data_IF_595743215012
#
_entry.id   IF_595743215012
#
_cell.length_a   1.000
_cell.length_b   1.000
_cell.length_c   1.000
_cell.angle_alpha   90.00
_cell.angle_beta   90.00
_cell.angle_gamma   90.00
#
_symmetry.space_group_name_H-M   'P 1'
#
loop_
_entity.id
_entity.type
_entity.pdbx_description
1 polymer ?
#
# COMPACT_ATOMS: atom_id res chain seq x y z
N UNK A 1 10.24 0.82 26.20
CA UNK A 1 11.71 0.97 25.82
C UNK A 1 10.96 1.08 24.18
N UNK A 2 12.18 2.40 23.66
CA UNK A 2 11.93 2.75 22.20
C UNK A 2 13.28 2.65 21.79
N UNK A 3 13.45 1.82 20.54
CA UNK A 3 14.62 1.28 20.12
C UNK A 3 14.96 2.31 18.76
N UNK A 4 16.33 2.81 18.83
CA UNK A 4 16.79 3.49 17.88
C UNK A 4 17.05 2.62 16.22
N UNK A 5 16.23 1.32 16.06
CA UNK A 5 16.37 0.54 15.34
C UNK A 5 16.58 1.38 13.60
N UNK A 6 15.49 2.06 13.63
CA UNK A 6 14.91 2.75 12.02
C UNK A 6 15.98 4.05 11.81
N UNK A 7 16.62 4.91 12.96
CA UNK A 7 17.41 5.88 13.09
C UNK A 7 18.94 5.65 12.51
N UNK A 8 19.16 4.40 13.00
CA UNK A 8 20.64 3.80 12.92
C UNK A 8 20.59 3.01 11.60
N UNK A 9 19.32 2.58 11.18
CA UNK A 9 19.51 2.03 9.73
C UNK A 9 19.45 2.82 8.68
N UNK A 10 18.42 3.47 8.77
CA UNK A 10 18.19 4.69 7.81
C UNK A 10 19.54 6.02 8.09
N UNK A 11 19.76 6.60 9.26
CA UNK A 11 21.33 7.10 9.00
C UNK A 11 22.85 6.87 8.49
N UNK A 12 22.58 4.99 8.02
CA UNK A 12 23.68 4.41 7.24
C UNK A 12 23.44 4.34 6.13
N UNK A 13 22.01 4.73 5.59
CA UNK A 13 22.07 4.56 3.86
C UNK A 13 23.08 5.56 3.68
N UNK A 14 23.93 5.57 2.59
CA UNK A 14 24.49 6.61 1.49
C UNK A 14 23.67 6.89 0.41
N UNK A 15 23.47 8.25 0.17
CA UNK A 15 22.88 9.21 -0.69
C UNK A 15 21.13 8.61 -0.41
N UNK A 16 20.97 8.59 1.04
CA UNK A 16 19.09 8.58 1.14
C UNK A 16 18.58 9.38 0.58
N UNK A 17 18.82 10.92 0.59
CA UNK A 17 17.87 11.49 0.23
C UNK A 17 17.84 11.91 -1.67
N UNK A 18 18.40 11.11 -1.98
CA UNK A 18 18.72 10.02 -3.95
C UNK A 18 17.71 9.15 -3.80
N UNK A 19 16.80 8.60 -2.66
CA UNK A 19 16.21 7.11 -2.96
C UNK A 19 14.48 7.24 -2.36
N UNK A 20 13.43 6.87 -3.28
CA UNK A 20 12.46 6.45 -2.56
C UNK A 20 12.69 5.30 -1.57
N UNK A 21 12.19 5.45 -0.45
CA UNK A 21 12.24 4.55 0.90
C UNK A 21 10.47 4.04 1.47
N UNK A 22 10.64 2.66 0.99
CA UNK A 22 8.70 2.32 1.86
C UNK A 22 9.09 1.57 2.67
N UNK A 23 8.63 1.55 3.35
CA UNK A 23 8.19 0.25 4.35
C UNK A 23 6.64 -0.55 4.14
N UNK A 24 7.20 -2.19 4.52
CA UNK A 24 5.54 -2.98 4.54
C UNK A 24 5.02 -2.90 5.77
N UNK A 25 4.27 -2.53 6.06
CA UNK A 25 3.28 -1.97 7.49
C UNK A 25 2.29 -2.49 7.27
N UNK A 26 1.74 -4.12 7.73
CA UNK A 26 0.43 -4.49 6.78
C UNK A 26 -0.38 -4.34 7.74
N UNK A 27 -1.76 -3.87 8.10
CA UNK A 27 -2.85 -3.17 9.00
C UNK A 27 -2.96 -4.44 10.17
N UNK A 28 -2.83 -4.36 11.17
CA UNK A 28 -3.22 -4.97 12.39
C UNK A 28 -3.78 -4.04 13.46
N UNK A 29 -4.48 -4.91 14.84
CA UNK A 29 -4.29 -4.12 16.05
C UNK A 29 -3.17 -4.07 16.56
N UNK A 30 -1.94 -4.99 16.28
CA UNK A 30 -0.75 -4.53 17.08
C UNK A 30 0.36 -3.48 16.31
N UNK A 31 -0.20 -3.17 15.63
CA UNK A 31 0.61 -1.94 14.44
C UNK A 31 0.72 -0.60 14.99
N UNK A 32 1.64 0.06 14.67
CA UNK A 32 1.48 1.32 14.66
C UNK A 32 2.38 2.24 13.69
N UNK A 33 1.09 2.41 12.45
CA UNK A 33 1.27 3.11 11.54
C UNK A 33 1.55 4.50 11.58
N UNK A 34 1.47 4.95 12.66
CA UNK A 34 1.29 6.39 13.20
C UNK A 34 3.42 6.65 13.29
N UNK A 35 3.88 5.67 13.85
CA UNK A 35 5.30 5.76 14.33
C UNK A 35 5.78 5.14 12.95
N UNK A 36 6.00 4.52 12.04
CA UNK A 36 6.29 4.56 11.35
C UNK A 36 6.56 5.60 9.93
N UNK A 37 5.22 5.95 9.33
CA UNK A 37 5.58 7.15 8.61
C UNK A 37 6.61 8.21 8.89
N UNK A 38 6.71 8.51 10.17
CA UNK A 38 7.72 9.23 10.86
C UNK A 38 8.80 9.11 9.43
N UNK A 39 9.15 7.63 9.58
CA UNK A 39 10.44 7.17 9.23
C UNK A 39 10.36 7.01 7.80
N UNK A 40 9.00 6.75 6.94
CA UNK A 40 9.04 6.64 5.75
C UNK A 40 7.70 6.28 5.27
N UNK A 41 7.54 6.38 4.11
CA UNK A 41 5.95 6.05 3.59
C UNK A 41 5.77 4.48 3.59
N UNK A 42 4.33 4.14 4.23
CA UNK A 42 4.26 2.68 4.31
C UNK A 42 2.81 2.41 3.02
N UNK A 43 2.72 0.83 3.09
CA UNK A 43 2.14 0.21 2.32
C UNK A 43 0.62 0.27 2.95
N UNK A 44 0.02 1.01 1.55
CA UNK A 44 -1.24 1.04 2.10
C UNK A 44 -2.27 -0.10 1.83
N UNK A 45 -1.89 -1.38 2.86
CA UNK A 45 -2.51 -2.63 2.03
C UNK A 45 -3.94 -2.50 2.51
N UNK A 46 -4.72 -2.13 3.52
CA UNK A 46 -6.18 -2.17 3.76
C UNK A 46 -6.74 -1.27 2.22
N UNK A 47 -5.98 -0.52 1.94
CA UNK A 47 -7.10 0.07 0.80
C UNK A 47 -6.75 -0.86 -0.45
N UNK A 48 -5.42 -1.69 -0.71
CA UNK A 48 -5.90 -2.47 -1.65
C UNK A 48 -6.70 -3.48 -1.81
N UNK A 49 -7.38 -3.87 -0.79
CA UNK A 49 -8.32 -4.90 0.24
C UNK A 49 -9.83 -3.50 -0.41
N UNK A 50 -9.65 -2.76 -0.48
CA UNK A 50 -10.97 -1.79 -0.27
C UNK A 50 -11.26 -1.63 -1.93
N UNK A 51 -10.07 -1.35 -2.76
CA UNK A 51 -10.14 -1.45 -4.01
C UNK A 51 -10.72 -2.63 -5.03
N UNK A 52 -10.28 -3.79 -4.40
CA UNK A 52 -10.65 -5.19 -4.60
C UNK A 52 -12.23 -5.42 -4.74
N UNK A 53 -12.83 -5.06 -3.59
CA UNK A 53 -13.84 -5.18 -3.32
C UNK A 53 -14.57 -4.06 -4.32
N UNK A 54 -14.37 -2.97 -4.16
CA UNK A 54 -15.17 -2.19 -4.86
C UNK A 54 -15.03 -2.50 -6.31
N UNK A 55 -13.97 -3.16 -7.13
CA UNK A 55 -14.16 -3.48 -8.35
C UNK A 55 -15.20 -4.68 -9.15
N UNK A 56 -14.88 -5.70 -8.21
CA UNK A 56 -15.77 -7.07 -7.99
C UNK A 56 -17.14 -6.66 -7.33
N UNK A 57 -17.72 -5.91 -6.47
CA UNK A 57 -18.73 -5.56 -6.57
C UNK A 57 -19.35 -4.56 -6.86
N UNK A 58 -18.50 -3.77 -8.02
CA UNK A 58 -19.01 -2.71 -9.10
C UNK A 58 -19.88 -1.27 -8.31
N UNK A 59 -19.47 -1.41 -6.80
CA UNK A 59 -19.73 -0.34 -6.52
C UNK A 59 -18.56 0.42 -5.85
N UNK A 60 -18.37 1.90 -6.69
CA UNK A 60 -16.93 2.60 -6.54
C UNK A 60 -16.84 3.49 -5.77
N UNK A 61 -18.48 3.27 -4.36
CA UNK A 61 -18.04 4.17 -3.80
C UNK A 61 -17.05 4.06 -2.05
N UNK A 62 -16.76 5.09 -1.89
CA UNK A 62 -16.18 5.39 -0.31
C UNK A 62 -14.51 4.78 -0.72
N UNK A 63 -14.35 5.17 -2.13
CA UNK A 63 -12.65 5.39 -2.12
C UNK A 63 -11.83 6.35 -1.98
N UNK A 64 -12.35 7.50 -1.66
CA UNK A 64 -12.09 8.59 -1.37
C UNK A 64 -11.13 8.62 -0.41
N UNK A 65 -11.00 7.96 0.83
CA UNK A 65 -9.93 7.87 1.93
C UNK A 65 -9.24 6.41 1.73
N UNK A 66 -7.96 6.99 1.77
CA UNK A 66 -6.68 5.53 1.93
C UNK A 66 -7.14 4.88 3.36
N UNK A 67 -7.65 3.85 3.83
CA UNK A 67 -7.72 3.45 4.54
C UNK A 67 -7.13 2.40 4.56
N UNK A 68 -6.19 2.52 6.09
CA UNK A 68 -5.21 1.31 6.46
C UNK A 68 -5.65 -0.27 7.67
N UNK A 69 -6.24 0.32 8.05
CA UNK A 69 -6.97 -0.18 9.00
C UNK A 69 -8.15 0.64 9.83
N UNK A 70 -8.03 0.85 11.13
CA UNK A 70 -8.94 1.84 11.50
C UNK A 70 -8.37 3.09 11.20
N UNK A 71 -7.40 3.37 10.80
CA UNK A 71 -6.56 5.20 10.77
C UNK A 71 -6.66 5.18 9.12
N UNK A 72 -6.59 6.42 8.68
CA UNK A 72 -6.09 7.02 7.64
C UNK A 72 -5.31 7.86 7.19
N UNK A 73 -4.39 6.74 6.50
CA UNK A 73 -2.99 7.36 5.88
C UNK A 73 -3.36 8.44 4.70
N UNK A 74 -1.94 9.49 5.12
CA UNK A 74 -1.93 10.72 4.35
C UNK A 74 -1.80 10.17 2.81
N UNK A 75 -2.21 10.83 1.49
CA UNK A 75 -1.69 10.01 0.53
C UNK A 75 -0.03 10.34 0.20
N UNK A 76 0.31 11.44 1.06
CA UNK A 76 1.61 11.67 0.87
C UNK A 76 3.32 10.72 1.55
N UNK A 77 2.52 10.26 2.41
CA UNK A 77 2.92 8.60 2.83
C UNK A 77 2.48 7.37 2.66
N UNK A 78 1.83 7.21 1.45
CA UNK A 78 0.84 6.12 1.29
C UNK A 78 1.73 5.26 -0.28
N UNK A 79 1.87 4.47 0.40
CA UNK A 79 2.53 3.51 -0.83
C UNK A 79 1.09 2.56 -1.38
N UNK A 80 0.56 2.86 -2.48
CA UNK A 80 -0.51 1.97 -2.81
C UNK A 80 -0.26 0.93 -3.76
N UNK A 81 -1.14 -0.28 -3.79
CA UNK A 81 -1.04 -1.27 -4.99
C UNK A 81 -2.43 -1.84 -5.00
N UNK A 82 -2.94 -2.44 -5.66
CA UNK A 82 -4.26 -3.19 -5.78
C UNK A 82 -3.77 -4.58 -5.41
N UNK A 83 -2.66 -5.32 -5.44
CA UNK A 83 -2.24 -6.55 -4.55
C UNK A 83 -0.91 -6.21 -5.03
N UNK A 84 -0.44 -7.25 -3.98
CA UNK A 84 0.53 -7.72 -3.78
C UNK A 84 1.68 -8.59 -4.38
N UNK A 85 2.30 -9.20 -4.10
CA UNK A 85 2.93 -10.72 -4.49
C UNK A 85 2.16 -11.89 -3.31
N UNK A 86 1.81 -11.58 -1.90
CA UNK A 86 1.50 -11.95 -1.09
C UNK A 86 0.37 -12.92 -1.33
N UNK A 87 -0.25 -11.24 -1.34
CA UNK A 87 -2.32 -11.20 -1.81
C UNK A 87 -2.40 -12.53 -2.72
N UNK A 88 -1.49 -12.38 -3.85
CA UNK A 88 -1.64 -13.36 -4.64
C UNK A 88 -1.22 -14.99 -4.21
N UNK A 89 -0.01 -14.94 -3.84
CA UNK A 89 0.22 -16.36 -3.37
C UNK A 89 -0.34 -16.85 -2.35
N UNK A 90 -0.87 -16.01 -1.75
CA UNK A 90 -1.53 -16.88 -0.19
C UNK A 90 -3.66 -16.84 -1.13
N UNK A 91 -3.89 -16.54 -2.39
CA UNK A 91 -5.01 -16.48 -2.79
C UNK A 91 -6.02 -15.54 -2.71
N UNK A 92 -5.89 -14.36 -2.14
CA UNK A 92 -6.44 -13.56 -1.57
C UNK A 92 -7.08 -12.80 -2.94
N UNK A 93 -5.90 -12.64 -4.02
CA UNK A 93 -6.16 -11.86 -5.02
C UNK A 93 -5.97 -12.67 -6.29
N UNK A 94 -6.00 -13.72 -5.83
CA UNK A 94 -5.60 -14.69 -7.07
C UNK A 94 -6.86 -14.98 -8.49
N UNK A 95 -7.92 -14.97 -8.09
CA UNK A 95 -9.25 -14.97 -8.19
C UNK A 95 -9.96 -13.72 -9.27
N UNK A 96 -8.86 -12.69 -9.02
CA UNK A 96 -9.12 -11.34 -9.29
C UNK A 96 -8.68 -11.38 -11.42
N UNK A 97 -9.90 -11.15 -12.01
CA UNK A 97 -9.50 -11.03 -14.06
C UNK A 97 -8.40 -9.70 -13.90
N UNK A 98 -8.47 -9.71 -15.11
CA UNK A 98 -7.51 -8.84 -15.89
C UNK A 98 -8.23 -7.36 -15.60
N UNK A 99 -9.13 -7.45 -16.22
CA UNK A 99 -10.62 -5.85 -15.73
C UNK A 99 -10.48 -5.62 -14.67
N UNK A 100 -10.40 -6.17 -13.63
CA UNK A 100 -10.74 -5.72 -12.40
C UNK A 100 -9.82 -5.34 -11.58
N UNK A 101 -8.10 -5.77 -12.37
CA UNK A 101 -6.75 -5.34 -11.73
C UNK A 101 -6.76 -4.02 -12.52
N UNK A 102 -6.76 -4.00 -14.05
CA UNK A 102 -6.78 -2.77 -14.41
C UNK A 102 -7.33 -1.68 -14.65
N UNK A 103 -8.90 -2.41 -13.58
CA UNK A 103 -9.66 -1.01 -13.40
C UNK A 103 -9.05 -0.59 -11.81
N UNK A 104 -8.86 -1.03 -10.77
CA UNK A 104 -8.54 -0.81 -9.52
C UNK A 104 -7.21 0.12 -9.87
N UNK A 105 -6.39 -0.32 -10.63
CA UNK A 105 -4.92 0.33 -11.01
C UNK A 105 -5.48 1.87 -11.78
N UNK A 106 -6.07 1.54 -12.71
CA UNK A 106 -6.46 2.76 -13.52
C UNK A 106 -7.02 4.02 -11.66
N UNK A 107 -7.89 3.50 -11.02
CA UNK A 107 -7.84 4.46 -9.96
C UNK A 107 -7.03 5.01 -9.31
N UNK A 108 -6.13 4.21 -8.32
CA UNK A 108 -5.00 4.75 -8.09
C UNK A 108 -3.81 5.41 -8.88
N UNK A 109 -3.61 4.66 -10.03
CA UNK A 109 -2.74 5.58 -11.03
C UNK A 109 -3.20 7.18 -10.70
N UNK A 110 -4.53 7.34 -11.01
CA UNK A 110 -5.05 8.71 -11.35
C UNK A 110 -5.26 9.53 -9.98
N UNK A 111 -4.52 8.96 -8.68
CA UNK A 111 -4.98 9.91 -7.71
C UNK A 111 -3.91 10.59 -7.37
N UNK A 112 -3.66 11.84 -7.12
CA UNK A 112 -2.93 12.48 -6.78
C UNK A 112 -1.88 12.42 -5.21
N UNK A 113 -0.88 12.49 -5.42
CA UNK A 113 0.27 12.81 -3.93
C UNK A 113 0.41 11.00 -3.81
N UNK A 114 -0.47 9.86 -4.27
CA UNK A 114 0.11 8.75 -3.74
C UNK A 114 1.41 8.21 -5.11
N UNK A 115 2.23 7.36 -4.09
CA UNK A 115 3.09 6.33 -5.15
C UNK A 115 2.13 5.12 -4.79
N UNK A 116 2.22 4.33 -7.04
CA UNK A 116 1.95 2.93 -6.98
C UNK A 116 2.31 2.38 -7.17
N UNK A 117 2.03 1.11 -6.99
CA UNK A 117 3.13 0.02 -8.02
C UNK A 117 1.94 -0.67 -8.39
N UNK A 118 2.45 -1.56 -10.09
CA UNK A 118 1.44 -2.22 -10.38
C UNK A 118 2.63 -3.40 -9.77
N UNK A 119 1.26 -4.58 -9.84
CA UNK A 119 1.84 -5.87 -9.52
C UNK A 119 1.84 -6.87 -11.26
N UNK A 120 2.73 -6.86 -11.49
CA UNK A 120 3.09 -7.97 -12.82
C UNK A 120 2.95 -9.66 -12.28
N UNK A 121 2.26 -10.14 -13.08
CA UNK A 121 1.93 -11.31 -12.23
C UNK A 121 2.85 -12.35 -12.75
N UNK A 122 3.37 -13.39 -12.74
CA UNK A 122 4.70 -14.24 -13.47
C UNK A 122 3.95 -15.20 -14.68
N UNK A 123 2.27 -14.77 -14.83
CA UNK A 123 2.33 -15.47 -16.20
C UNK A 123 1.41 -14.66 -16.86
N UNK A 124 1.39 -13.29 -16.45
CA UNK A 124 0.79 -12.33 -18.34
C UNK A 124 1.82 -11.60 -19.14
#
# INVERSE_FOLDING_TARGET
WAGNYWDRVLGGIKNKDSLYIFGEVLPDKGDNDQAYVTYFDITAHGYGGQLRSAVTSKNLRDLGTIRHYDSILNPTKSFCYVENHDDYESNVSRSLGLWERQMAYSIIAARANITTRYFARPNE
#
